data_IF_100334561134
#
_entry.id   IF_100334561134
#
_cell.length_a   1.000
_cell.length_b   1.000
_cell.length_c   1.000
_cell.angle_alpha   90.00
_cell.angle_beta   90.00
_cell.angle_gamma   90.00
#
_symmetry.space_group_name_H-M   'P 1'
#
loop_
_entity.id
_entity.type
_entity.pdbx_description
1 polymer ?
#
# COMPACT_ATOMS: atom_id res chain seq x y z
N UNK A 1 -42.64 -2.70 -33.38
CA UNK A 1 -41.51 -1.73 -33.09
C UNK A 1 -40.81 -1.79 -31.79
N UNK A 2 -39.47 -2.68 -31.63
CA UNK A 2 -39.03 -3.01 -30.52
C UNK A 2 -38.48 -1.77 -30.13
N UNK A 3 -38.54 -1.49 -29.00
CA UNK A 3 -38.31 0.06 -28.68
C UNK A 3 -36.55 -0.33 -27.82
N UNK A 4 -36.26 -1.67 -27.14
CA UNK A 4 -35.13 -1.88 -26.29
C UNK A 4 -35.01 -3.27 -26.43
N UNK A 5 -33.60 -3.96 -27.42
CA UNK A 5 -32.86 -4.86 -26.94
C UNK A 5 -32.11 -4.92 -25.30
N UNK A 6 -32.06 -5.80 -24.47
CA UNK A 6 -31.63 -5.98 -23.28
C UNK A 6 -30.98 -7.59 -23.69
N UNK A 7 -29.97 -7.80 -22.57
CA UNK A 7 -29.53 -9.21 -22.34
C UNK A 7 -30.13 -9.94 -21.66
N UNK A 8 -30.07 -10.96 -21.48
CA UNK A 8 -30.81 -12.19 -20.32
C UNK A 8 -30.52 -12.08 -19.05
N UNK A 9 -28.97 -11.29 -18.66
CA UNK A 9 -28.34 -11.02 -17.96
C UNK A 9 -28.64 -10.14 -17.02
N UNK A 10 -28.45 -10.44 -15.68
CA UNK A 10 -29.36 -9.72 -14.70
C UNK A 10 -28.53 -8.62 -14.29
N UNK A 11 -28.73 -7.32 -14.44
CA UNK A 11 -28.62 -5.63 -15.18
C UNK A 11 -28.51 -4.88 -14.10
N UNK A 12 -27.20 -5.48 -13.36
CA UNK A 12 -26.57 -4.25 -11.72
C UNK A 12 -26.77 -3.30 -11.89
N UNK A 13 -26.82 -2.35 -13.31
CA UNK A 13 -26.54 -0.97 -13.54
C UNK A 13 -27.98 -0.40 -13.34
N UNK A 14 -29.68 -0.70 -12.94
CA UNK A 14 -30.51 -0.33 -12.73
C UNK A 14 -30.30 0.57 -11.85
N UNK A 15 -29.63 1.84 -11.51
CA UNK A 15 -30.32 2.93 -10.66
C UNK A 15 -31.53 2.82 -10.44
N UNK A 16 -32.36 3.29 -9.63
CA UNK A 16 -33.59 3.40 -9.42
C UNK A 16 -33.58 4.99 -10.72
N UNK A 17 -34.85 4.68 -11.71
CA UNK A 17 -34.93 6.27 -12.11
C UNK A 17 -35.61 7.09 -11.23
N UNK A 18 -35.02 8.49 -10.80
CA UNK A 18 -35.39 9.25 -9.49
C UNK A 18 -37.05 9.51 -9.42
N UNK A 19 -37.59 8.98 -8.64
CA UNK A 19 -39.23 9.39 -8.54
C UNK A 19 -39.68 10.39 -7.96
N UNK A 20 -39.66 11.47 -8.77
CA UNK A 20 -40.14 12.80 -8.52
C UNK A 20 -40.26 13.14 -6.65
N UNK A 21 -39.58 13.12 -6.02
CA UNK A 21 -39.53 13.60 -4.87
C UNK A 21 -37.87 13.32 -4.29
N UNK A 22 -37.40 12.62 -4.80
CA UNK A 22 -35.74 12.64 -3.64
C UNK A 22 -35.42 14.02 -3.49
N UNK A 23 -35.09 15.14 -4.43
CA UNK A 23 -34.75 16.25 -4.59
C UNK A 23 -35.25 16.69 -3.23
N UNK A 24 -36.63 17.08 -2.86
CA UNK A 24 -37.60 17.31 -2.14
C UNK A 24 -36.95 16.56 -0.85
N UNK A 25 -37.16 15.18 -0.69
CA UNK A 25 -36.72 14.26 0.66
C UNK A 25 -35.01 14.31 1.55
N UNK A 26 -34.62 14.58 0.13
CA UNK A 26 -32.77 15.24 0.67
C UNK A 26 -33.13 16.20 0.95
N UNK A 27 -33.27 17.32 0.52
CA UNK A 27 -33.57 18.90 1.75
C UNK A 27 -34.36 18.87 3.08
N UNK A 28 -35.19 17.69 3.00
CA UNK A 28 -35.94 17.61 4.32
C UNK A 28 -35.29 16.63 5.27
N UNK A 29 -34.49 15.86 5.11
CA UNK A 29 -33.22 15.29 5.81
C UNK A 29 -32.24 16.23 6.06
N UNK A 30 -31.57 17.06 4.99
CA UNK A 30 -30.73 18.21 5.74
C UNK A 30 -31.00 19.37 6.87
N UNK A 31 -32.52 19.77 6.71
CA UNK A 31 -33.35 20.60 7.64
C UNK A 31 -33.18 19.42 9.42
N UNK A 32 -33.21 18.12 8.77
CA UNK A 32 -33.15 17.25 10.16
C UNK A 32 -32.00 17.33 10.45
N UNK A 33 -30.97 16.67 9.67
CA UNK A 33 -29.70 16.93 9.88
C UNK A 33 -29.13 17.98 10.98
N UNK A 34 -29.82 18.85 10.53
CA UNK A 34 -29.65 20.35 11.01
C UNK A 34 -30.22 20.97 12.39
N UNK A 35 -30.89 20.07 12.65
CA UNK A 35 -32.04 20.30 14.02
C UNK A 35 -30.89 19.61 15.01
N UNK A 36 -30.37 18.31 14.87
CA UNK A 36 -30.16 16.86 15.34
C UNK A 36 -28.30 17.45 15.38
N UNK A 37 -27.66 19.05 15.07
CA UNK A 37 -26.42 19.16 15.41
C UNK A 37 -26.55 20.60 15.74
N UNK A 38 -27.23 20.83 16.73
CA UNK A 38 -27.24 22.45 16.78
C UNK A 38 -26.22 22.79 17.50
N UNK A 39 -26.37 21.73 19.00
CA UNK A 39 -25.33 21.98 20.46
C UNK A 39 -24.35 20.27 20.36
N UNK A 40 -24.70 19.94 20.21
CA UNK A 40 -24.14 18.41 20.01
C UNK A 40 -24.34 17.27 18.68
N UNK A 41 -24.09 16.86 18.66
CA UNK A 41 -24.57 15.34 17.56
C UNK A 41 -25.39 14.29 17.93
N UNK A 42 -26.60 14.70 17.81
CA UNK A 42 -28.06 13.66 18.59
C UNK A 42 -27.71 12.37 18.15
N UNK A 43 -27.83 11.14 18.97
CA UNK A 43 -27.53 9.71 18.89
C UNK A 43 -28.20 9.45 17.48
N UNK A 44 -29.47 10.02 17.07
CA UNK A 44 -30.35 9.76 15.95
C UNK A 44 -29.89 10.45 14.45
N UNK A 45 -29.08 10.93 14.30
CA UNK A 45 -27.85 11.35 13.50
C UNK A 45 -27.72 10.92 11.92
N UNK A 46 -26.43 9.52 12.95
CA UNK A 46 -26.48 8.56 12.12
C UNK A 46 -27.27 8.24 11.47
N UNK A 47 -28.39 7.51 11.53
CA UNK A 47 -29.31 7.18 10.54
C UNK A 47 -30.15 8.22 9.85
N UNK A 48 -30.33 9.30 10.23
CA UNK A 48 -30.76 10.67 9.48
C UNK A 48 -29.65 10.65 8.63
N UNK A 49 -28.32 10.34 8.82
CA UNK A 49 -27.41 10.71 7.69
C UNK A 49 -27.23 9.52 6.85
N UNK A 50 -27.50 8.25 7.21
CA UNK A 50 -27.67 6.58 6.36
C UNK A 50 -28.61 7.28 5.03
N UNK A 51 -30.14 7.64 6.16
CA UNK A 51 -31.25 8.55 4.89
C UNK A 51 -30.77 8.96 3.55
N UNK A 52 -30.03 10.35 4.30
CA UNK A 52 -29.56 10.85 3.38
C UNK A 52 -28.92 10.58 2.12
N UNK A 53 -27.63 9.73 2.94
CA UNK A 53 -26.89 9.06 1.40
C UNK A 53 -27.71 8.00 0.66
N UNK A 54 -28.71 7.22 0.90
CA UNK A 54 -29.81 6.72 0.30
C UNK A 54 -30.29 7.19 -0.77
N UNK A 55 -30.95 7.93 -0.06
CA UNK A 55 -31.89 9.31 -0.88
C UNK A 55 -30.84 10.18 -1.94
N UNK A 56 -29.82 10.83 -1.41
CA UNK A 56 -29.26 11.60 -2.24
C UNK A 56 -28.42 11.29 -3.35
N UNK A 57 -27.93 9.72 -3.23
CA UNK A 57 -27.32 8.75 -4.28
C UNK A 57 -27.61 9.19 -5.75
N UNK A 58 -29.51 8.93 -5.34
CA UNK A 58 -30.44 8.95 -6.84
C UNK A 58 -30.63 10.33 -7.42
N UNK A 59 -30.06 11.44 -7.02
CA UNK A 59 -30.07 12.58 -7.57
C UNK A 59 -29.27 12.59 -8.91
N UNK A 60 -29.71 13.44 -9.80
CA UNK A 60 -28.59 14.05 -10.73
C UNK A 60 -27.62 14.63 -10.45
N UNK A 61 -26.57 14.52 -11.28
CA UNK A 61 -25.83 16.11 -11.03
C UNK A 61 -26.02 17.20 -10.50
N UNK A 62 -27.12 17.85 -11.89
CA UNK A 62 -27.85 19.40 -11.61
C UNK A 62 -28.77 19.32 -10.31
N UNK A 63 -29.76 18.42 -10.18
CA UNK A 63 -30.40 17.80 -8.67
C UNK A 63 -29.48 17.94 -7.62
N UNK A 64 -28.37 16.82 -7.53
CA UNK A 64 -27.14 17.48 -6.35
C UNK A 64 -26.04 18.61 -5.84
N UNK A 65 -26.08 19.13 -7.60
CA UNK A 65 -25.53 20.80 -7.20
C UNK A 65 -26.60 21.68 -6.82
N UNK A 66 -27.69 21.44 -6.99
CA UNK A 66 -28.87 22.14 -6.62
C UNK A 66 -29.20 21.81 -4.97
N UNK A 67 -28.82 20.81 -4.61
CA UNK A 67 -28.71 20.60 -2.98
C UNK A 67 -27.85 21.50 -2.52
N UNK A 68 -26.48 21.04 -2.92
CA UNK A 68 -24.92 21.35 -2.32
C UNK A 68 -25.35 23.11 -2.53
N UNK A 69 -25.60 23.98 -3.45
CA UNK A 69 -25.42 25.40 -3.40
C UNK A 69 -26.30 25.55 -2.51
N UNK A 70 -27.23 25.25 -2.03
CA UNK A 70 -29.20 25.56 -1.30
C UNK A 70 -28.51 25.21 0.35
N UNK A 71 -27.60 24.47 0.55
CA UNK A 71 -27.62 24.03 1.96
C UNK A 71 -27.43 24.69 2.78
N UNK A 72 -26.10 25.47 2.68
CA UNK A 72 -25.50 26.88 3.77
C UNK A 72 -26.78 27.78 3.62
N UNK A 73 -28.12 27.93 2.94
CA UNK A 73 -29.19 28.73 3.43
C UNK A 73 -30.08 28.24 4.26
N UNK A 74 -30.36 26.47 4.48
CA UNK A 74 -30.74 25.84 5.06
C UNK A 74 -30.38 25.93 6.80
N UNK A 75 -29.05 25.73 7.41
CA UNK A 75 -28.74 25.78 8.54
C UNK A 75 -26.82 25.98 8.45
N UNK A 76 -26.04 26.36 8.94
CA UNK A 76 -25.03 27.28 9.58
C UNK A 76 -23.66 25.78 8.98
N UNK A 77 -24.38 24.62 9.45
CA UNK A 77 -23.68 23.46 9.08
C UNK A 77 -23.88 22.62 8.17
N UNK A 78 -25.19 23.11 7.61
CA UNK A 78 -25.45 22.39 6.53
C UNK A 78 -24.95 22.12 4.72
N UNK A 79 -23.98 22.80 4.79
CA UNK A 79 -23.05 23.04 3.52
C UNK A 79 -22.02 21.55 3.81
N UNK A 80 -21.46 21.61 5.09
CA UNK A 80 -20.63 20.47 5.61
C UNK A 80 -21.68 18.96 5.86
N UNK A 81 -22.57 19.26 6.28
CA UNK A 81 -23.29 17.57 5.88
C UNK A 81 -23.54 17.21 4.56
N UNK A 82 -23.51 17.52 3.38
CA UNK A 82 -23.32 17.65 2.30
C UNK A 82 -21.92 16.84 1.82
N UNK A 83 -20.43 18.13 2.32
CA UNK A 83 -19.49 17.92 1.75
C UNK A 83 -18.99 16.35 2.95
N UNK A 84 -19.58 15.89 3.48
CA UNK A 84 -19.41 14.52 4.39
C UNK A 84 -20.17 13.39 3.92
N UNK A 85 -21.39 13.64 3.15
CA UNK A 85 -21.80 12.75 2.39
C UNK A 85 -21.07 12.51 0.96
N UNK A 86 -20.63 13.42 0.58
CA UNK A 86 -20.74 13.16 -0.69
C UNK A 86 -19.74 12.25 -1.18
N UNK A 87 -18.55 11.86 -0.52
CA UNK A 87 -17.76 10.34 -1.18
C UNK A 87 -18.21 9.15 -0.69
N UNK A 88 -19.29 9.14 0.04
CA UNK A 88 -20.65 8.07 0.38
C UNK A 88 -21.33 7.77 -0.28
N UNK A 89 -22.09 8.95 -1.09
CA UNK A 89 -22.97 8.26 -1.96
C UNK A 89 -23.06 7.24 -3.18
N UNK A 90 -21.53 7.32 -3.23
CA UNK A 90 -20.97 6.23 -4.72
C UNK A 90 -21.42 6.89 -6.32
N UNK A 91 -22.05 7.66 -6.62
CA UNK A 91 -22.51 7.57 -7.86
C UNK A 91 -21.92 9.14 -8.58
N UNK A 92 -22.13 8.83 -9.71
CA UNK A 92 -21.16 9.95 -10.85
C UNK A 92 -21.45 11.43 -10.51
N UNK A 93 -23.00 11.54 -10.64
CA UNK A 93 -23.45 12.97 -10.11
C UNK A 93 -22.86 12.96 -8.81
N UNK A 94 -22.20 12.40 -7.74
CA UNK A 94 -21.57 13.29 -6.63
C UNK A 94 -20.25 13.57 -6.81
N UNK A 95 -19.54 12.51 -7.55
CA UNK A 95 -17.79 12.83 -8.28
C UNK A 95 -17.90 13.79 -9.36
N UNK A 96 -18.73 13.79 -9.96
CA UNK A 96 -19.11 15.09 -10.64
C UNK A 96 -18.88 16.50 -9.94
N UNK A 97 -19.89 16.94 -8.73
CA UNK A 97 -19.66 17.62 -8.02
C UNK A 97 -18.44 18.10 -7.15
N UNK A 98 -18.29 16.55 -7.15
CA UNK A 98 -17.01 16.36 -5.63
C UNK A 98 -15.43 17.43 -6.76
N UNK A 99 -15.59 17.18 -8.28
CA UNK A 99 -14.87 17.50 -8.94
C UNK A 99 -14.88 18.70 -9.25
N UNK A 100 -15.79 19.51 -9.19
CA UNK A 100 -16.09 20.78 -9.59
C UNK A 100 -15.88 21.49 -8.25
N UNK A 101 -15.73 21.35 -6.82
CA UNK A 101 -16.00 21.58 -5.81
C UNK A 101 -14.29 21.54 -5.80
N UNK A 102 -13.05 20.57 -6.05
CA UNK A 102 -11.97 20.55 -5.87
C UNK A 102 -11.29 21.72 -7.06
N UNK A 103 -11.96 21.68 -8.57
CA UNK A 103 -10.93 22.33 -9.16
C UNK A 103 -11.39 23.98 -9.23
N UNK A 104 -12.35 24.82 -8.45
CA UNK A 104 -12.34 25.54 -8.08
C UNK A 104 -12.52 26.11 -6.53
N UNK A 105 -11.36 25.30 -5.99
CA UNK A 105 -10.57 25.36 -4.97
C UNK A 105 -12.08 25.86 -3.61
N UNK A 106 -12.66 24.46 -3.54
CA UNK A 106 -14.34 25.25 -3.00
C UNK A 106 -13.85 24.57 -1.48
N UNK A 107 -12.95 23.23 -0.77
CA UNK A 107 -12.40 23.00 -0.04
C UNK A 107 -10.89 22.96 0.24
N UNK A 108 -11.01 22.63 1.65
CA UNK A 108 -9.24 22.57 1.90
C UNK A 108 -8.48 21.64 1.44
N UNK A 109 -7.34 21.20 1.65
CA UNK A 109 -6.67 20.03 0.90
C UNK A 109 -7.28 18.88 1.92
N UNK A 110 -6.44 18.85 2.79
CA UNK A 110 -7.36 17.48 3.83
C UNK A 110 -8.71 16.80 3.46
N UNK A 111 -9.08 17.84 3.23
CA UNK A 111 -10.71 17.23 2.23
C UNK A 111 -10.65 16.89 1.02
N UNK A 112 -9.74 17.78 0.72
CA UNK A 112 -9.80 16.45 -0.90
C UNK A 112 -9.10 15.17 -1.01
N UNK A 113 -8.38 15.40 0.08
CA UNK A 113 -7.26 14.35 0.26
C UNK A 113 -7.94 12.95 1.05
N UNK A 114 -8.99 13.50 1.77
CA UNK A 114 -9.97 12.60 2.52
C UNK A 114 -11.37 11.78 1.24
N UNK A 115 -11.45 12.85 0.92
CA UNK A 115 -12.69 12.35 -0.31
C UNK A 115 -11.54 11.32 -1.38
N UNK A 116 -10.43 11.71 -1.82
CA UNK A 116 -9.81 11.04 -2.97
C UNK A 116 -9.35 9.09 -2.20
N UNK A 117 -8.86 9.28 -1.06
CA UNK A 117 -8.79 8.63 -0.44
C UNK A 117 -10.09 7.31 -0.11
N UNK A 118 -11.64 7.81 0.21
CA UNK A 118 -12.61 7.59 -0.22
C UNK A 118 -13.12 6.44 -1.62
N UNK A 119 -12.48 7.37 -2.17
CA UNK A 119 -13.33 7.14 -3.97
C UNK A 119 -12.20 6.35 -3.85
N UNK A 120 -10.77 6.02 -3.68
CA UNK A 120 -9.49 4.45 -4.02
C UNK A 120 -10.33 3.57 -3.10
N UNK A 121 -10.89 3.27 -2.69
CA UNK A 121 -11.92 2.17 -2.35
C UNK A 121 -13.54 1.74 -2.85
N UNK A 122 -13.89 2.48 -3.81
CA UNK A 122 -14.95 2.11 -4.90
C UNK A 122 -14.85 0.56 -5.15
N UNK A 123 -15.39 -0.18 -5.00
CA UNK A 123 -15.20 -1.90 -5.31
C UNK A 123 -15.48 -1.88 -7.08
N UNK A 124 -15.92 -1.67 -7.64
CA UNK A 124 -16.64 -1.15 -9.05
C UNK A 124 -17.12 0.35 -9.42
N UNK A 125 -16.24 1.13 -9.68
CA UNK A 125 -15.87 1.99 -10.75
C UNK A 125 -16.16 1.80 -12.25
N UNK A 126 -17.31 2.79 -13.15
CA UNK A 126 -17.42 2.52 -14.37
C UNK A 126 -16.54 3.58 -15.25
N UNK A 127 -16.62 3.75 -16.22
CA UNK A 127 -15.60 4.20 -17.33
C UNK A 127 -16.59 5.89 -17.27
N UNK A 128 -17.39 6.61 -16.67
CA UNK A 128 -18.02 7.53 -16.73
C UNK A 128 -17.14 7.79 -15.74
N UNK A 129 -17.02 7.55 -14.21
CA UNK A 129 -16.02 7.50 -13.44
C UNK A 129 -14.55 8.06 -13.85
N UNK A 130 -13.92 7.17 -14.38
CA UNK A 130 -12.72 7.25 -14.91
C UNK A 130 -12.84 8.75 -15.56
N UNK A 131 -13.78 9.31 -16.49
CA UNK A 131 -13.49 10.20 -17.25
C UNK A 131 -14.01 11.65 -16.48
N UNK A 132 -14.60 11.21 -15.40
CA UNK A 132 -15.06 12.56 -14.21
C UNK A 132 -13.77 13.07 -13.71
N UNK A 133 -12.69 12.16 -13.02
CA UNK A 133 -11.98 12.00 -12.09
C UNK A 133 -10.26 12.55 -12.77
N UNK A 134 -10.59 11.84 -14.42
CA UNK A 134 -8.96 12.42 -15.38
C UNK A 134 -8.49 13.56 -15.42
N UNK A 135 -9.50 14.65 -15.30
CA UNK A 135 -9.26 16.33 -15.35
C UNK A 135 -8.27 16.62 -14.12
N UNK A 136 -9.05 16.05 -12.92
CA UNK A 136 -8.22 16.08 -11.80
C UNK A 136 -6.57 15.93 -11.61
N UNK A 137 -6.18 15.05 -12.26
CA UNK A 137 -4.68 14.84 -12.54
C UNK A 137 -4.03 16.38 -13.39
N UNK A 138 -4.60 17.02 -13.76
CA UNK A 138 -4.14 18.39 -14.49
C UNK A 138 -4.39 19.61 -13.34
N UNK A 139 -4.80 19.21 -12.23
CA UNK A 139 -5.10 20.06 -11.99
C UNK A 139 -3.69 20.90 -10.93
N UNK A 140 -3.63 22.43 -10.95
CA UNK A 140 -2.58 23.12 -10.25
C UNK A 140 -2.08 22.66 -9.06
N UNK A 141 -2.72 22.20 -8.35
CA UNK A 141 -2.81 21.85 -6.59
C UNK A 141 -2.09 20.14 -6.71
N UNK A 142 -2.62 19.39 -7.82
CA UNK A 142 -2.99 17.74 -7.88
C UNK A 142 -1.13 17.16 -7.15
N UNK A 143 -1.35 16.74 -5.82
CA UNK A 143 0.42 16.56 -5.30
C UNK A 143 -0.02 14.17 -5.82
N UNK A 144 1.04 13.88 -4.72
CA UNK A 144 1.31 12.14 -4.83
C UNK A 144 -0.10 11.84 -4.89
N UNK A 145 -0.87 12.06 -4.00
CA UNK A 145 -2.35 11.39 -3.73
C UNK A 145 -3.26 11.91 -4.65
N UNK A 146 -3.54 12.65 -5.57
CA UNK A 146 -4.04 12.90 -6.90
C UNK A 146 -3.74 11.57 -7.86
N UNK A 147 -2.43 11.47 -8.26
CA UNK A 147 -2.07 10.26 -9.06
C UNK A 147 -2.18 9.00 -8.51
N UNK A 148 -2.14 8.75 -7.24
CA UNK A 148 -2.07 7.79 -6.59
C UNK A 148 -3.90 6.90 -6.33
N UNK A 149 -4.51 8.04 -5.66
CA UNK A 149 -6.00 7.40 -5.71
C UNK A 149 -6.52 6.93 -7.24
N UNK A 150 -6.28 7.92 -8.29
CA UNK A 150 -6.99 7.94 -9.38
C UNK A 150 -6.51 6.43 -9.97
N UNK A 151 -4.77 6.35 -9.85
CA UNK A 151 -4.50 5.39 -10.69
C UNK A 151 -5.39 3.79 -9.90
N UNK A 152 -5.04 4.05 -8.46
CA UNK A 152 -6.21 2.69 -7.55
C UNK A 152 -7.46 2.70 -8.36
N UNK A 153 -8.17 3.79 -8.65
CA UNK A 153 -9.77 3.95 -8.77
C UNK A 153 -9.63 3.15 -10.74
N UNK A 154 -8.74 3.40 -11.38
CA UNK A 154 -8.10 3.37 -12.75
C UNK A 154 -8.17 1.40 -12.60
N UNK A 155 -7.30 1.20 -11.23
CA UNK A 155 -7.16 -0.36 -11.25
C UNK A 155 -8.26 -0.82 -10.58
N UNK A 156 -9.38 -0.68 -10.01
CA UNK A 156 -10.21 -1.21 -9.96
C UNK A 156 -11.11 -1.81 -11.00
N UNK A 157 -11.02 -0.20 -12.13
CA UNK A 157 -11.87 -0.41 -13.16
C UNK A 157 -11.88 -1.75 -13.81
N UNK A 158 -10.25 -1.71 -13.99
CA UNK A 158 -9.35 -2.66 -14.78
C UNK A 158 -9.75 -4.33 -14.41
N UNK A 159 -9.98 -4.21 -13.55
CA UNK A 159 -9.78 -5.61 -12.55
C UNK A 159 -10.96 -6.17 -12.96
N UNK A 160 -12.33 -5.44 -13.32
CA UNK A 160 -13.60 -5.61 -13.91
C UNK A 160 -13.61 -5.56 -15.40
N UNK A 161 -13.17 -5.73 -16.23
CA UNK A 161 -12.89 -5.25 -17.57
C UNK A 161 -11.81 -5.29 -18.15
N UNK A 162 -11.91 -6.72 -18.83
CA UNK A 162 -10.59 -7.42 -19.42
C UNK A 162 -9.81 -6.52 -20.95
N UNK A 163 -10.58 -5.90 -21.63
CA UNK A 163 -10.06 -4.45 -22.38
C UNK A 163 -10.16 -3.48 -21.85
N UNK A 164 -9.47 -3.06 -20.42
CA UNK A 164 -9.87 -1.62 -19.92
C UNK A 164 -9.08 -0.96 -20.75
N UNK A 165 -7.41 -1.21 -20.73
CA UNK A 165 -6.61 -0.27 -21.62
C UNK A 165 -7.05 0.41 -23.11
N UNK A 166 -7.96 -0.35 -23.41
CA UNK A 166 -8.04 0.11 -24.78
C UNK A 166 -9.26 1.43 -25.27
N UNK A 167 -9.69 1.26 -23.36
CA UNK A 167 -10.58 2.60 -23.66
C UNK A 167 -9.75 4.09 -23.93
N UNK A 168 -10.11 4.99 -24.49
CA UNK A 168 -9.62 6.50 -24.30
C UNK A 168 -9.33 6.96 -22.84
N UNK A 169 -10.70 6.54 -22.07
CA UNK A 169 -10.42 7.42 -20.54
C UNK A 169 -9.16 7.02 -19.85
N UNK A 170 -8.67 5.71 -20.38
CA UNK A 170 -7.92 5.00 -19.71
C UNK A 170 -6.74 5.25 -20.14
N UNK A 171 -6.61 5.07 -21.52
CA UNK A 171 -5.48 5.15 -22.45
C UNK A 171 -5.03 6.61 -22.01
N UNK A 172 -5.46 7.34 -21.85
CA UNK A 172 -5.11 8.98 -21.85
C UNK A 172 -4.40 8.93 -20.31
N UNK A 173 -5.19 8.38 -19.41
CA UNK A 173 -4.47 8.89 -18.35
C UNK A 173 -3.17 7.92 -18.29
N UNK A 174 -2.94 6.81 -18.64
CA UNK A 174 -1.79 5.84 -18.66
C UNK A 174 -0.56 6.45 -19.37
N UNK A 175 -1.09 7.02 -21.13
CA UNK A 175 0.10 7.79 -21.80
C UNK A 175 0.00 8.95 -20.70
N UNK A 176 -0.69 9.58 -20.36
CA UNK A 176 0.05 10.97 -19.30
C UNK A 176 1.08 10.88 -18.55
N UNK A 177 0.46 9.52 -17.51
CA UNK A 177 1.83 8.80 -16.34
C UNK A 177 3.04 8.51 -17.36
N UNK A 178 3.06 7.90 -18.66
CA UNK A 178 3.64 7.68 -19.06
C UNK A 178 4.59 8.51 -19.81
N UNK A 179 4.23 9.46 -20.02
CA UNK A 179 4.96 10.52 -20.50
C UNK A 179 5.69 11.30 -19.45
N UNK A 180 4.84 11.54 -18.43
CA UNK A 180 5.72 12.06 -17.18
C UNK A 180 6.94 11.41 -16.59
N UNK A 181 7.01 10.19 -16.63
CA UNK A 181 7.82 8.78 -16.19
C UNK A 181 9.18 9.20 -17.32
N UNK A 182 8.67 8.98 -18.50
CA UNK A 182 9.59 8.72 -19.55
C UNK A 182 10.35 9.98 -19.45
N UNK A 183 9.68 11.44 -19.26
CA UNK A 183 10.60 12.99 -19.53
C UNK A 183 11.19 12.45 -18.21
N UNK A 184 10.58 12.23 -17.36
CA UNK A 184 11.34 11.99 -15.41
C UNK A 184 12.58 11.68 -16.37
N UNK A 185 12.65 10.30 -16.89
CA UNK A 185 13.92 9.23 -16.95
C UNK A 185 14.59 9.66 -17.85
N UNK A 186 14.96 10.77 -18.74
CA UNK A 186 15.95 11.06 -19.63
C UNK A 186 16.64 12.37 -19.00
N UNK A 187 15.97 13.30 -18.11
CA UNK A 187 16.63 14.22 -17.86
C UNK A 187 17.62 13.80 -16.50
N UNK A 188 18.73 14.84 -17.22
CA UNK A 188 20.45 14.44 -17.22
C UNK A 188 20.65 15.19 -15.26
N UNK A 189 20.46 16.18 -15.52
CA UNK A 189 20.07 17.44 -13.82
C UNK A 189 18.59 17.05 -13.34
N UNK A 190 18.40 16.89 -11.95
CA UNK A 190 17.01 16.11 -11.59
C UNK A 190 17.33 17.36 -10.74
N UNK A 191 16.20 17.96 -10.40
CA UNK A 191 15.74 18.82 -8.97
C UNK A 191 15.53 16.98 -7.80
N UNK A 192 14.86 17.65 -6.91
CA UNK A 192 14.62 17.04 -6.02
C UNK A 192 12.69 16.67 -6.44
N UNK A 193 12.05 17.89 -6.61
CA UNK A 193 11.04 17.99 -7.83
C UNK A 193 10.88 17.32 -8.98
N UNK A 194 11.58 17.23 -10.01
CA UNK A 194 11.77 16.49 -10.84
C UNK A 194 11.74 14.40 -10.78
N UNK A 195 12.47 14.34 -9.44
CA UNK A 195 12.21 12.70 -8.90
C UNK A 195 11.57 12.73 -8.35
N UNK A 196 10.82 13.52 -7.83
CA UNK A 196 9.08 13.21 -7.14
C UNK A 196 8.09 12.84 -7.77
N UNK A 197 8.26 13.71 -8.88
CA UNK A 197 6.95 13.95 -10.13
C UNK A 197 7.34 12.62 -10.92
N UNK A 198 8.66 11.85 -11.19
CA UNK A 198 8.91 10.69 -11.77
C UNK A 198 8.87 8.98 -11.03
N UNK A 199 8.51 9.44 -9.84
CA UNK A 199 8.40 8.24 -8.87
C UNK A 199 7.05 8.27 -8.94
N UNK A 200 6.24 9.48 -8.38
CA UNK A 200 4.79 9.39 -8.23
C UNK A 200 4.66 8.57 -9.38
N UNK A 201 4.86 9.20 -10.53
CA UNK A 201 3.74 8.73 -11.95
C UNK A 201 4.50 6.93 -12.10
N UNK A 202 5.60 6.71 -12.16
CA UNK A 202 6.07 5.54 -12.11
C UNK A 202 5.18 4.94 -11.04
N UNK A 203 5.18 4.76 -10.02
CA UNK A 203 4.07 4.10 -8.48
C UNK A 203 2.55 4.32 -8.76
N UNK A 204 2.15 5.58 -9.73
CA UNK A 204 1.01 5.19 -10.35
C UNK A 204 0.58 4.59 -11.79
N UNK A 205 1.71 3.69 -12.39
CA UNK A 205 1.75 3.05 -13.48
C UNK A 205 1.44 1.64 -12.79
N UNK A 206 2.61 1.22 -11.93
CA UNK A 206 2.28 0.31 -11.67
C UNK A 206 1.07 0.08 -10.29
N UNK A 207 0.84 0.55 -10.05
CA UNK A 207 -0.80 1.23 -9.14
C UNK A 207 -1.50 0.63 -10.01
N UNK A 208 -1.88 0.74 -11.32
CA UNK A 208 -2.41 0.87 -12.15
C UNK A 208 -2.60 -0.94 -13.16
N UNK A 209 -1.54 -1.21 -13.55
CA UNK A 209 -0.78 -2.54 -13.55
C UNK A 209 -1.05 -2.98 -15.22
N UNK A 210 -1.65 -2.76 -16.11
CA UNK A 210 -2.38 -2.77 -17.38
C UNK A 210 -0.85 -3.07 -18.20
N UNK A 211 -1.00 -4.40 -18.57
CA UNK A 211 -0.52 -4.90 -19.75
C UNK A 211 0.56 -3.84 -20.69
N UNK A 212 -0.89 -3.31 -21.47
CA UNK A 212 -0.20 -1.91 -22.39
C UNK A 212 1.28 -1.03 -21.88
N UNK A 213 1.40 -1.19 -21.00
CA UNK A 213 2.31 -0.48 -20.58
C UNK A 213 4.23 -1.04 -20.69
N UNK A 214 3.59 -1.92 -20.69
CA UNK A 214 4.68 -3.23 -20.37
C UNK A 214 5.16 -3.12 -21.89
N UNK A 215 4.51 -2.29 -22.99
CA UNK A 215 5.29 -2.31 -23.97
C UNK A 215 6.02 -0.94 -24.00
N UNK A 216 5.33 -0.25 -23.28
CA UNK A 216 6.26 0.97 -23.12
C UNK A 216 7.88 1.01 -22.53
N UNK A 217 9.03 1.07 -23.28
CA UNK A 217 10.21 0.99 -23.00
C UNK A 217 10.56 1.80 -21.72
N UNK A 218 9.58 2.65 -21.57
CA UNK A 218 10.03 3.66 -20.12
C UNK A 218 10.71 2.83 -18.90
N UNK A 219 9.60 1.88 -18.18
CA UNK A 219 10.01 1.67 -17.08
C UNK A 219 11.46 0.82 -17.15
N UNK A 220 11.76 0.24 -18.32
CA UNK A 220 13.03 -0.13 -18.42
C UNK A 220 14.12 0.71 -18.32
N UNK A 221 14.23 1.88 -19.03
CA UNK A 221 14.75 3.23 -19.32
C UNK A 221 15.55 3.42 -17.76
N UNK A 222 14.08 3.46 -17.22
CA UNK A 222 14.24 4.28 -15.59
C UNK A 222 15.09 3.04 -14.66
N UNK A 223 15.05 1.54 -15.36
CA UNK A 223 15.75 0.84 -14.73
C UNK A 223 16.91 0.69 -14.68
N UNK A 224 17.75 1.04 -16.51
CA UNK A 224 18.75 0.64 -16.81
C UNK A 224 20.09 2.00 -16.77
N UNK A 225 19.25 3.46 -16.61
CA UNK A 225 19.93 4.44 -16.66
C UNK A 225 20.47 4.72 -15.16
N UNK A 226 22.25 4.42 -15.11
CA UNK A 226 22.66 4.54 -13.58
C UNK A 226 23.14 5.82 -13.06
N UNK A 227 22.50 6.90 -14.09
CA UNK A 227 22.44 8.48 -13.36
C UNK A 227 21.42 8.40 -12.55
N UNK A 228 20.34 7.67 -12.71
CA UNK A 228 18.82 7.82 -11.59
C UNK A 228 19.20 7.47 -9.98
N UNK A 229 18.63 8.42 -9.58
CA UNK A 229 18.48 7.97 -8.15
C UNK A 229 17.78 6.16 -8.04
N UNK A 230 18.62 5.87 -7.02
CA UNK A 230 18.32 4.34 -6.56
C UNK A 230 17.09 3.95 -6.88
N UNK A 231 16.10 4.96 -5.65
CA UNK A 231 15.02 4.98 -5.31
C UNK A 231 13.64 4.90 -6.73
N UNK A 232 14.39 5.27 -7.84
CA UNK A 232 13.83 5.90 -9.25
C UNK A 232 14.02 4.10 -9.84
N UNK A 233 14.88 3.82 -9.96
CA UNK A 233 15.34 2.37 -10.60
C UNK A 233 14.68 1.55 -9.64
N UNK A 234 14.72 1.16 -8.21
CA UNK A 234 13.74 0.33 -7.56
C UNK A 234 12.34 0.37 -7.98
N UNK A 235 11.65 2.11 -7.74
CA UNK A 235 10.14 1.79 -8.20
C UNK A 235 10.00 1.66 -9.49
N UNK A 236 10.64 1.75 -10.49
CA UNK A 236 10.44 0.91 -11.65
C UNK A 236 10.44 -0.37 -12.52
N UNK A 237 11.27 -1.07 -11.36
CA UNK A 237 11.36 -2.70 -11.17
C UNK A 237 10.01 -3.09 -10.24
N UNK A 238 9.42 -2.36 -9.00
CA UNK A 238 8.24 -2.34 -8.64
C UNK A 238 7.10 -2.27 -9.27
N UNK A 239 7.24 -1.47 -10.53
CA UNK A 239 5.88 -0.84 -11.27
C UNK A 239 5.51 -2.08 -12.20
N UNK A 240 6.52 -3.34 -12.68
CA UNK A 240 5.44 -4.44 -13.45
C UNK A 240 5.34 -5.53 -12.04
N UNK A 241 4.83 -5.29 -10.59
CA UNK A 241 4.14 -6.20 -9.87
C UNK A 241 2.56 -6.76 -10.03
N UNK A 242 1.97 -5.95 -10.61
CA UNK A 242 0.68 -6.73 -11.36
C UNK A 242 0.70 -6.67 -13.55
N UNK A 243 2.00 -6.21 -13.76
CA UNK A 243 2.31 -6.92 -14.72
C UNK A 243 2.27 -8.68 -15.48
N UNK A 244 2.11 -8.91 -16.77
CA UNK A 244 2.30 -10.67 -17.02
C UNK A 244 3.50 -10.65 -16.58
N UNK A 245 4.25 -11.37 -15.90
CA UNK A 245 5.65 -12.10 -15.99
C UNK A 245 6.11 -12.74 -17.08
N UNK A 246 5.11 -13.08 -17.77
CA UNK A 246 6.08 -13.73 -19.07
C UNK A 246 7.11 -13.17 -19.94
N UNK A 247 6.35 -11.65 -20.14
CA UNK A 247 7.21 -10.62 -21.14
C UNK A 247 8.48 -10.63 -20.23
N UNK A 248 8.64 -9.78 -18.51
CA UNK A 248 9.61 -9.28 -17.78
C UNK A 248 10.46 -10.52 -17.31
N UNK A 249 10.16 -11.73 -17.04
CA UNK A 249 10.92 -12.76 -16.06
C UNK A 249 12.27 -12.73 -16.43
N UNK A 250 12.42 -12.99 -17.67
CA UNK A 250 13.80 -12.98 -18.37
C UNK A 250 14.72 -11.79 -18.00
N UNK A 251 14.38 -10.19 -17.97
CA UNK A 251 14.90 -9.45 -18.09
C UNK A 251 15.76 -9.32 -16.46
N UNK A 252 14.41 -9.54 -15.76
CA UNK A 252 14.73 -9.18 -14.20
C UNK A 252 15.97 -10.63 -13.64
N UNK A 253 15.47 -12.15 -14.41
CA UNK A 253 16.49 -12.52 -13.72
C UNK A 253 17.85 -12.56 -14.45
N UNK A 254 17.77 -11.98 -15.42
CA UNK A 254 19.31 -11.55 -15.67
C UNK A 254 19.77 -10.51 -14.87
N UNK A 255 19.10 -9.47 -14.75
CA UNK A 255 19.50 -8.11 -13.74
C UNK A 255 20.02 -8.57 -12.38
N UNK A 256 19.00 -9.62 -11.99
CA UNK A 256 19.85 -10.29 -10.56
C UNK A 256 20.42 -10.74 -10.81
N UNK A 257 21.12 -11.70 -11.66
CA UNK A 257 22.38 -12.54 -11.96
C UNK A 257 23.50 -11.85 -12.07
N UNK A 258 23.26 -10.38 -12.74
CA UNK A 258 24.32 -9.59 -12.99
C UNK A 258 24.95 -9.44 -11.80
N UNK A 259 26.18 -9.25 -11.11
CA UNK A 259 26.79 -8.87 -10.03
C UNK A 259 27.70 -8.28 -10.45
N UNK A 260 27.95 -6.75 -11.29
CA UNK A 260 28.01 -5.63 -11.58
C UNK A 260 26.89 -4.47 -11.10
N UNK A 261 25.91 -5.20 -11.15
CA UNK A 261 25.01 -4.40 -10.53
C UNK A 261 24.58 -3.67 -9.10
N UNK A 262 23.82 -2.97 -8.66
CA UNK A 262 23.83 -2.68 -7.58
C UNK A 262 22.56 -3.70 -6.80
N UNK A 263 23.09 -4.39 -5.20
CA UNK A 263 22.94 -5.05 -4.69
C UNK A 263 21.18 -4.87 -4.28
N UNK A 264 21.06 -3.28 -3.97
CA UNK A 264 19.42 -3.02 -4.31
C UNK A 264 18.79 -3.49 -5.02
N UNK A 265 19.36 -3.17 -6.30
CA UNK A 265 18.32 -3.57 -7.64
C UNK A 265 18.15 -4.62 -8.20
N UNK A 266 19.49 -5.79 -8.12
CA UNK A 266 19.60 -7.48 -7.65
C UNK A 266 18.45 -7.89 -6.65
N UNK A 267 18.47 -7.11 -5.85
CA UNK A 267 17.34 -7.61 -4.77
C UNK A 267 16.32 -7.65 -5.49
N UNK A 268 15.63 -6.34 -5.55
CA UNK A 268 14.48 -5.99 -6.34
C UNK A 268 14.09 -6.75 -7.55
N UNK A 269 14.91 -6.94 -8.31
CA UNK A 269 14.48 -7.77 -9.74
C UNK A 269 14.63 -9.27 -8.85
N UNK A 270 15.37 -10.13 -8.47
CA UNK A 270 14.79 -10.95 -7.38
C UNK A 270 13.19 -11.79 -6.87
N UNK A 271 13.14 -10.19 -6.35
CA UNK A 271 11.79 -9.88 -5.68
C UNK A 271 10.50 -10.50 -6.70
N UNK A 272 10.74 -9.61 -7.90
CA UNK A 272 10.05 -9.42 -8.70
C UNK A 272 9.46 -10.40 -9.82
N UNK A 273 10.63 -11.63 -10.05
CA UNK A 273 10.90 -12.51 -10.88
C UNK A 273 10.40 -13.89 -9.64
N UNK A 274 10.53 -13.37 -8.34
CA UNK A 274 9.76 -14.27 -7.58
C UNK A 274 8.18 -14.30 -7.23
N UNK A 275 7.61 -13.68 -8.11
CA UNK A 275 6.04 -13.42 -7.98
C UNK A 275 5.53 -14.08 -9.02
N UNK A 276 6.13 -14.96 -10.16
CA UNK A 276 5.82 -16.06 -10.45
C UNK A 276 6.55 -16.80 -10.96
N UNK A 277 6.95 -17.43 -9.87
CA UNK A 277 8.04 -18.39 -10.11
C UNK A 277 7.78 -19.89 -10.70
N UNK A 278 8.47 -20.06 -11.56
CA UNK A 278 8.64 -21.53 -12.07
C UNK A 278 9.70 -22.57 -12.03
N UNK A 279 9.60 -23.47 -12.49
CA UNK A 279 10.89 -24.65 -11.80
C UNK A 279 12.18 -24.20 -12.22
N UNK A 280 11.98 -23.75 -13.51
CA UNK A 280 13.20 -23.07 -14.34
C UNK A 280 13.78 -21.74 -13.60
N UNK A 281 12.84 -21.06 -13.39
CA UNK A 281 13.35 -19.74 -12.41
C UNK A 281 13.98 -20.05 -11.26
N UNK A 282 13.27 -20.76 -10.64
CA UNK A 282 13.81 -21.46 -9.09
C UNK A 282 15.24 -22.40 -9.21
N UNK A 283 15.21 -23.35 -10.18
CA UNK A 283 15.98 -23.46 -10.14
C UNK A 283 17.68 -22.56 -10.86
N UNK A 284 17.49 -21.48 -11.76
CA UNK A 284 18.74 -20.95 -11.65
C UNK A 284 18.92 -19.69 -10.78
N UNK A 285 17.61 -19.54 -9.83
CA UNK A 285 18.32 -18.85 -8.38
C UNK A 285 19.02 -19.93 -7.60
N UNK A 286 18.65 -21.02 -7.57
CA UNK A 286 19.27 -21.78 -6.40
C UNK A 286 21.04 -22.16 -6.99
N UNK A 287 21.09 -21.98 -8.67
CA UNK A 287 22.09 -21.79 -8.79
C UNK A 287 22.67 -20.52 -9.12
N UNK A 288 22.68 -19.45 -9.00
CA UNK A 288 23.37 -18.30 -8.87
C UNK A 288 23.17 -17.92 -7.39
N UNK A 289 22.49 -18.91 -6.47
CA UNK A 289 23.22 -18.58 -5.10
C UNK A 289 24.35 -19.61 -4.71
N UNK A 290 24.49 -20.53 -5.92
CA UNK A 290 25.84 -21.26 -5.24
C UNK A 290 27.20 -20.23 -5.69
N UNK A 291 27.19 -19.24 -6.88
CA UNK A 291 27.83 -18.53 -7.72
C UNK A 291 28.11 -16.88 -6.25
N UNK A 292 26.94 -17.23 -5.81
CA UNK A 292 26.97 -15.87 -5.16
C UNK A 292 28.15 -15.03 -4.29
N UNK A 293 28.80 -14.10 -4.71
CA UNK A 293 29.83 -13.61 -3.51
C UNK A 293 29.09 -12.62 -2.65
N UNK A 294 28.40 -11.39 -3.30
CA UNK A 294 27.76 -10.41 -2.30
C UNK A 294 26.66 -10.81 -1.18
N UNK A 295 27.66 -11.04 -0.05
CA UNK A 295 26.65 -11.24 1.27
C UNK A 295 25.33 -10.32 0.98
N UNK A 296 25.10 -9.18 0.75
CA UNK A 296 23.78 -8.61 0.78
C UNK A 296 22.53 -9.68 -0.08
N UNK A 297 22.86 -9.85 -1.06
CA UNK A 297 22.00 -10.62 -1.96
C UNK A 297 22.12 -11.79 -1.53
N UNK A 298 23.26 -12.91 -1.52
CA UNK A 298 22.55 -14.27 -1.28
C UNK A 298 21.95 -14.54 0.32
N UNK A 299 22.17 -13.47 1.08
CA UNK A 299 21.49 -13.40 2.65
C UNK A 299 20.21 -13.26 2.86
N UNK A 300 20.14 -12.30 1.60
CA UNK A 300 18.64 -12.09 1.76
C UNK A 300 17.66 -13.82 0.54
N UNK A 301 18.36 -13.52 -0.51
CA UNK A 301 17.83 -14.89 -1.43
C UNK A 301 17.66 -15.97 -0.66
N UNK A 302 18.87 -16.32 0.21
CA UNK A 302 18.64 -17.65 0.77
C UNK A 302 17.75 -17.27 2.34
N UNK A 303 17.99 -16.42 3.10
CA UNK A 303 16.40 -16.63 3.79
C UNK A 303 15.09 -16.44 3.19
N UNK A 304 14.95 -15.87 2.20
CA UNK A 304 13.55 -15.39 2.00
C UNK A 304 13.30 -16.95 1.15
N UNK A 305 13.99 -17.67 0.54
CA UNK A 305 13.95 -18.87 -0.30
C UNK A 305 13.98 -20.22 1.11
N UNK A 306 14.38 -19.79 1.88
CA UNK A 306 14.12 -21.03 3.30
C UNK A 306 13.24 -20.41 4.31
N UNK A 307 12.55 -19.12 4.23
CA UNK A 307 11.24 -18.79 5.26
C UNK A 307 9.80 -19.49 4.17
N UNK A 308 10.38 -19.33 2.81
CA UNK A 308 9.20 -19.63 2.16
C UNK A 308 9.19 -21.43 1.96
N UNK A 309 10.07 -22.12 2.03
CA UNK A 309 10.14 -23.25 2.55
C UNK A 309 9.39 -23.70 3.94
N UNK A 310 9.44 -22.86 4.88
CA UNK A 310 8.60 -23.17 6.13
C UNK A 310 7.20 -22.68 6.62
N UNK A 311 7.06 -21.77 5.55
CA UNK A 311 5.33 -20.86 5.74
C UNK A 311 4.49 -21.77 5.58
N UNK A 312 3.58 -21.68 6.92
CA UNK A 312 2.66 -22.32 7.11
C UNK A 312 1.25 -21.55 5.95
N UNK A 313 1.98 -20.94 5.09
CA UNK A 313 0.30 -20.14 4.50
C UNK A 313 0.57 -21.44 3.29
N UNK A 314 -1.22 -20.98 2.97
CA UNK A 314 -1.70 -21.62 2.13
C UNK A 314 -1.33 -21.13 0.75
N UNK A 315 -1.22 -19.91 0.64
CA UNK A 315 -0.77 -19.48 -0.83
C UNK A 315 0.55 -19.44 -1.19
N UNK A 316 1.34 -20.10 -0.16
CA UNK A 316 3.02 -20.42 -0.44
C UNK A 316 3.24 -21.93 -0.67
N UNK A 317 2.52 -23.01 -1.02
CA UNK A 317 2.51 -24.25 -1.44
C UNK A 317 3.01 -24.70 -2.71
N UNK A 318 2.78 -23.37 -3.39
CA UNK A 318 3.06 -24.11 -5.37
C UNK A 318 4.83 -24.05 -5.06
N UNK A 319 4.78 -22.73 -4.44
CA UNK A 319 6.65 -22.32 -4.54
C UNK A 319 7.23 -23.18 -3.50
N UNK A 320 6.16 -23.86 -2.48
CA UNK A 320 7.25 -25.22 -1.17
C UNK A 320 7.49 -26.30 -2.67
N UNK A 321 6.53 -26.53 -3.27
CA UNK A 321 7.10 -27.51 -4.22
C UNK A 321 8.00 -27.48 -4.92
N UNK A 322 7.89 -26.43 -5.54
CA UNK A 322 9.02 -26.05 -6.22
C UNK A 322 10.67 -25.78 -5.73
N UNK A 323 10.17 -25.78 -4.55
CA UNK A 323 12.01 -25.32 -3.69
C UNK A 323 12.08 -27.44 -2.74
N UNK A 324 11.35 -28.18 -3.11
CA UNK A 324 11.74 -29.01 -2.72
C UNK A 324 12.81 -30.08 -2.87
N UNK A 325 13.25 -30.12 -4.16
CA UNK A 325 14.03 -30.88 -4.64
C UNK A 325 15.90 -30.89 -4.92
N UNK A 326 15.95 -29.50 -3.94
CA UNK A 326 17.18 -29.52 -3.32
C UNK A 326 17.86 -29.07 -2.12
N UNK A 327 18.39 -29.33 -1.35
CA UNK A 327 18.95 -28.21 -0.14
C UNK A 327 19.39 -27.05 -0.29
N UNK A 328 19.16 -26.11 -0.02
CA UNK A 328 19.38 -24.39 0.21
C UNK A 328 21.09 -24.19 0.49
N UNK A 329 22.15 -24.09 -0.02
CA UNK A 329 23.91 -23.66 0.89
C UNK A 329 23.68 -22.68 1.25
N UNK A 330 24.21 -23.29 2.60
CA UNK A 330 24.40 -22.64 3.77
C UNK A 330 25.33 -21.85 3.83
N UNK A 331 25.86 -21.15 3.05
CA UNK A 331 27.59 -20.25 3.03
C UNK A 331 27.18 -18.89 3.51
N UNK A 332 26.02 -18.36 3.93
CA UNK A 332 25.83 -16.74 3.85
C UNK A 332 25.91 -16.33 5.48
N UNK A 333 26.35 -15.57 5.78
CA UNK A 333 26.37 -14.87 6.85
C UNK A 333 24.85 -14.55 7.33
N UNK A 334 24.44 -15.20 8.83
CA UNK A 334 23.25 -15.11 9.42
C UNK A 334 22.99 -13.44 10.34
N UNK A 335 24.11 -12.63 10.38
CA UNK A 335 24.01 -11.47 10.99
C UNK A 335 23.10 -10.50 10.64
N UNK A 336 21.96 -10.62 10.84
CA UNK A 336 21.06 -9.58 10.36
C UNK A 336 20.92 -8.22 10.96
N UNK A 337 22.21 -7.68 11.50
CA UNK A 337 22.41 -6.08 11.74
C UNK A 337 23.09 -5.67 10.29
N UNK A 338 23.61 -6.52 9.69
CA UNK A 338 24.76 -6.00 8.65
C UNK A 338 24.24 -6.18 7.11
N UNK A 339 23.83 -7.63 7.14
CA UNK A 339 23.06 -8.04 6.24
C UNK A 339 21.62 -7.77 5.56
N UNK A 340 21.22 -7.70 4.68
CA UNK A 340 19.93 -8.11 3.86
C UNK A 340 19.20 -9.40 4.13
N UNK A 341 18.12 -9.04 4.96
CA UNK A 341 17.21 -10.65 5.30
C UNK A 341 15.73 -10.60 4.85
N UNK A 342 15.03 -11.59 4.64
CA UNK A 342 13.65 -11.65 4.99
C UNK A 342 13.43 -12.31 5.95
N UNK A 343 12.02 -12.07 6.23
CA UNK A 343 11.77 -12.42 7.72
C UNK A 343 9.95 -12.74 7.59
N UNK A 344 9.71 -13.93 7.96
CA UNK A 344 8.37 -14.51 7.97
C UNK A 344 8.15 -14.89 9.14
N UNK A 345 6.80 -14.78 9.26
CA UNK A 345 5.91 -15.52 10.59
C UNK A 345 4.61 -16.05 10.08
N UNK A 346 4.11 -17.01 9.80
CA UNK A 346 2.81 -17.99 9.25
C UNK A 346 2.48 -18.64 10.31
N UNK A 347 0.97 -18.65 10.50
CA UNK A 347 0.11 -19.61 11.09
C UNK A 347 -1.19 -19.75 10.48
N UNK A 348 -1.36 -21.17 10.31
CA UNK A 348 -2.96 -21.52 9.23
C UNK A 348 -3.44 -22.44 9.92
N UNK A 349 -5.06 -22.39 10.70
CA UNK A 349 -5.93 -23.12 11.12
C UNK A 349 -6.56 -24.20 10.01
N UNK A 350 -6.57 -25.15 9.58
CA UNK A 350 -6.60 -25.74 8.57
C UNK A 350 -8.67 -26.29 9.22
N UNK A 351 -8.92 -26.55 10.19
CA UNK A 351 -9.84 -27.10 10.50
C UNK A 351 -11.11 -25.47 10.81
N UNK A 352 -10.51 -24.39 10.36
CA UNK A 352 -11.29 -23.47 10.36
C UNK A 352 -11.39 -22.38 9.34
N UNK A 353 -9.95 -23.09 8.17
CA UNK A 353 -9.98 -22.12 7.17
C UNK A 353 -9.30 -20.76 6.97
N UNK A 354 -8.42 -20.82 8.58
CA UNK A 354 -8.24 -19.32 8.82
C UNK A 354 -6.91 -19.20 9.17
N UNK A 355 -6.04 -18.25 8.43
CA UNK A 355 -4.84 -17.66 9.22
C UNK A 355 -4.27 -16.74 8.65
N UNK A 356 -2.78 -16.13 8.96
CA UNK A 356 -2.61 -15.00 9.27
C UNK A 356 -0.73 -15.09 9.05
N UNK A 357 -0.08 -14.52 8.32
CA UNK A 357 1.17 -14.27 7.54
C UNK A 357 1.57 -12.98 7.80
N UNK A 358 2.74 -12.52 8.51
CA UNK A 358 3.90 -11.44 8.05
C UNK A 358 4.81 -11.65 7.57
N UNK A 359 5.38 -10.68 6.50
CA UNK A 359 6.12 -11.01 5.76
C UNK A 359 7.28 -9.53 5.92
N UNK A 360 8.35 -9.72 6.19
CA UNK A 360 9.12 -8.06 6.36
C UNK A 360 10.80 -8.32 5.04
N UNK A 361 10.64 -7.07 4.50
CA UNK A 361 12.11 -7.89 3.71
C UNK A 361 12.85 -6.26 4.67
N UNK A 362 14.41 -6.39 4.91
CA UNK A 362 15.53 -5.58 5.74
C UNK A 362 16.49 -5.57 4.43
N UNK A 363 16.55 -4.20 3.43
CA UNK A 363 17.82 -4.83 2.45
C UNK A 363 18.80 -3.18 3.38
N UNK A 364 20.18 -4.06 3.54
CA UNK A 364 21.22 -3.25 3.76
C UNK A 364 21.83 -3.43 2.34
N UNK A 365 22.82 -2.31 2.44
CA UNK A 365 23.66 -1.79 1.20
C UNK A 365 25.10 -1.70 1.62
N UNK A 366 25.80 -1.98 1.24
CA UNK A 366 27.79 -1.90 1.58
C UNK A 366 27.81 -0.69 1.70
N UNK A 367 27.18 0.75 1.58
CA UNK A 367 26.73 2.30 1.31
C UNK A 367 26.52 2.61 2.58
N UNK A 368 26.07 1.91 3.69
CA UNK A 368 25.55 2.04 4.97
C UNK A 368 25.93 1.15 5.97
N UNK A 369 25.89 1.26 7.21
CA UNK A 369 25.74 0.40 8.37
C UNK A 369 24.12 0.70 9.08
N UNK A 370 23.57 1.30 8.23
CA UNK A 370 22.30 1.22 8.56
C UNK A 370 21.34 0.44 7.78
N UNK A 371 20.48 -0.23 7.67
CA UNK A 371 19.18 -0.30 6.35
C UNK A 371 19.11 0.50 5.17
N UNK A 372 18.91 0.43 4.29
CA UNK A 372 18.59 1.59 2.99
C UNK A 372 16.80 1.10 3.21
N UNK A 373 16.43 -0.05 3.47
CA UNK A 373 14.84 0.12 3.28
C UNK A 373 14.40 -1.39 4.09
N UNK A 374 13.19 -1.31 4.37
CA UNK A 374 12.63 -1.93 5.49
C UNK A 374 10.92 -2.24 4.63
N UNK A 375 10.22 -3.31 4.45
CA UNK A 375 8.96 -3.32 4.32
C UNK A 375 8.35 -4.21 4.89
N UNK A 376 7.12 -4.54 5.55
CA UNK A 376 6.21 -4.99 6.04
C UNK A 376 5.29 -5.34 5.77
N UNK A 377 4.54 -6.40 5.39
CA UNK A 377 3.59 -6.74 4.74
C UNK A 377 2.36 -8.10 5.71
N UNK A 378 1.42 -7.62 5.74
CA UNK A 378 0.28 -8.83 6.36
C UNK A 378 -0.85 -9.12 5.83
N UNK A 379 -0.65 -10.39 5.50
CA UNK A 379 -1.33 -11.13 4.71
C UNK A 379 -2.85 -11.75 5.81
N UNK A 380 -3.59 -12.09 6.00
CA UNK A 380 -4.95 -12.69 6.57
C UNK A 380 -5.61 -13.70 4.79
N UNK A 381 -5.42 -14.45 5.84
CA UNK A 381 -6.23 -16.12 4.81
C UNK A 381 -7.74 -16.53 5.36
N UNK A 382 -8.51 -16.07 5.07
CA UNK A 382 -10.03 -16.28 5.03
C UNK A 382 -10.72 -16.83 3.92
N UNK A 383 -11.58 -17.74 3.97
CA UNK A 383 -12.83 -18.80 3.35
C UNK A 383 -12.10 -18.76 1.89
N UNK A 384 -10.54 -19.02 2.09
CA UNK A 384 -9.76 -19.76 0.82
C UNK A 384 -9.28 -18.80 0.04
N UNK A 385 -9.25 -17.43 0.39
CA UNK A 385 -8.79 -16.47 -0.01
C UNK A 385 -7.65 -15.63 0.83
N UNK A 386 -6.62 -15.28 0.15
CA UNK A 386 -5.25 -14.40 0.61
C UNK A 386 -5.85 -13.18 0.55
N UNK A 387 -6.23 -12.26 1.35
CA UNK A 387 -6.17 -10.85 1.58
C UNK A 387 -4.59 -10.04 2.24
N UNK A 388 -3.99 -8.89 1.48
CA UNK A 388 -3.07 -8.22 2.33
C UNK A 388 -3.98 -7.25 2.52
N UNK A 389 -3.91 -6.90 3.87
CA UNK A 389 -4.90 -6.33 4.88
C UNK A 389 -3.73 -5.26 5.18
N UNK A 390 -2.63 -4.91 4.82
CA UNK A 390 -0.94 -3.67 5.67
C UNK A 390 -0.24 -3.57 5.06
N UNK A 391 0.33 -3.20 4.48
CA UNK A 391 1.68 -2.53 3.96
C UNK A 391 2.50 -1.74 4.03
N UNK A 392 3.54 -1.42 4.80
CA UNK A 392 4.23 -0.54 4.76
C UNK A 392 5.63 -0.92 4.39
N UNK A 393 6.12 0.60 3.44
CA UNK A 393 7.73 0.29 3.26
C UNK A 393 8.73 1.87 3.65
N UNK A 394 9.54 1.75 4.07
CA UNK A 394 9.89 2.59 4.39
C UNK A 394 11.21 2.15 3.72
N UNK A 395 12.29 4.11 3.33
CA UNK A 395 13.65 4.23 2.76
C UNK A 395 14.19 5.37 3.41
N UNK A 396 14.97 5.31 3.90
CA UNK A 396 16.18 5.60 4.52
C UNK A 396 17.92 6.21 3.69
N UNK A 397 18.05 7.14 3.64
CA UNK A 397 19.56 7.54 3.27
C UNK A 397 20.31 8.75 4.08
N UNK A 398 21.29 8.92 4.43
CA UNK A 398 21.39 9.38 5.06
C UNK A 398 21.19 10.32 6.72
N UNK A 399 20.97 9.13 7.02
CA UNK A 399 20.55 9.11 8.80
C UNK A 399 21.93 8.75 9.56
N UNK A 400 22.74 8.35 9.12
CA UNK A 400 23.82 8.11 10.06
C UNK A 400 24.24 9.53 10.98
N UNK A 401 24.79 10.02 10.34
CA UNK A 401 24.98 11.35 11.44
C UNK A 401 23.50 11.50 12.61
N UNK A 402 22.44 11.41 12.03
CA UNK A 402 21.50 11.85 13.59
C UNK A 402 21.31 10.44 14.28
N UNK A 403 22.00 9.34 13.69
CA UNK A 403 21.97 7.98 14.48
C UNK A 403 23.07 8.38 15.45
N UNK A 404 24.15 8.35 14.85
CA UNK A 404 25.37 8.53 15.61
C UNK A 404 25.34 9.73 16.68
N UNK A 405 24.75 11.18 16.59
CA UNK A 405 24.22 12.04 17.03
C UNK A 405 23.41 11.49 18.63
N UNK A 406 22.60 10.47 18.86
CA UNK A 406 21.79 9.59 19.70
C UNK A 406 22.51 8.96 20.20
N UNK A 407 22.96 8.07 19.60
CA UNK A 407 23.36 6.51 20.07
C UNK A 407 24.93 6.28 20.08
N UNK A 408 25.81 7.44 19.41
CA UNK A 408 27.41 7.08 18.95
C UNK A 408 28.06 7.93 20.20
N UNK A 409 29.63 7.31 20.64
CA UNK A 409 30.08 7.37 22.03
C UNK A 409 29.92 8.57 22.94
N UNK A 410 29.59 9.93 22.12
CA UNK A 410 29.26 11.16 22.55
C UNK A 410 27.65 11.49 22.95
N UNK A 411 26.66 10.62 22.35
CA UNK A 411 25.38 10.62 22.21
C UNK A 411 24.68 10.66 23.64
N UNK A 412 23.14 11.17 23.73
CA UNK A 412 22.77 10.90 25.24
C UNK A 412 22.21 9.24 25.50
N UNK A 413 22.39 8.08 24.41
CA UNK A 413 21.86 6.85 24.69
C UNK A 413 23.19 6.19 23.94
N UNK A 414 24.51 6.85 24.55
CA UNK A 414 25.94 6.02 24.21
C UNK A 414 25.82 4.77 25.33
N UNK A 415 26.97 3.69 24.89
CA UNK A 415 26.72 2.61 25.73
C UNK A 415 27.46 2.96 26.83
N UNK A 416 28.27 4.03 26.99
CA UNK A 416 28.62 4.40 28.58
C UNK A 416 27.12 5.13 29.11
N UNK A 417 27.01 6.01 28.53
CA UNK A 417 25.75 6.65 29.38
C UNK A 417 24.69 5.53 29.58
N UNK A 418 24.34 4.38 28.98
CA UNK A 418 23.04 3.68 29.16
C UNK A 418 23.63 3.00 30.47
N UNK A 419 24.76 2.00 30.20
CA UNK A 419 25.23 1.43 31.12
C UNK A 419 25.79 1.48 32.28
N UNK A 420 25.59 3.04 32.28
CA UNK A 420 25.98 3.99 33.91
C UNK A 420 24.26 4.29 34.34
N UNK A 421 23.56 4.78 33.24
CA UNK A 421 22.26 4.77 33.84
C UNK A 421 21.54 2.96 34.58
N UNK A 422 21.76 2.16 33.46
CA UNK A 422 21.25 1.15 33.86
C UNK A 422 22.20 0.46 35.39
N UNK A 423 23.38 0.74 35.57
CA UNK A 423 24.11 0.17 37.07
C UNK A 423 23.30 1.42 38.06
N UNK A 424 23.14 3.12 37.78
CA UNK A 424 22.20 3.57 38.98
C UNK A 424 20.87 2.80 39.23
N UNK A 425 20.39 2.44 38.37
CA UNK A 425 18.98 1.72 38.39
C UNK A 425 19.20 0.65 39.12
N UNK A 426 20.15 -0.27 38.91
CA UNK A 426 20.50 -1.19 39.99
C UNK A 426 20.78 -1.21 41.09
N UNK A 427 21.34 0.12 41.29
CA UNK A 427 22.30 0.53 42.90
C UNK A 427 20.69 0.72 43.37
N UNK A 428 19.77 1.33 42.86
CA UNK A 428 18.56 1.70 43.64
C UNK A 428 17.19 0.52 43.88
N UNK A 429 17.60 -0.43 43.15
CA UNK A 429 16.96 -1.38 43.39
C UNK A 429 17.78 -2.36 44.24
N UNK A 430 18.78 -2.04 44.60
CA UNK A 430 19.11 -2.92 45.79
C UNK A 430 18.27 -2.61 47.14
N UNK A 431 17.65 -3.47 47.54
CA UNK A 431 16.85 -3.49 48.42
C UNK A 431 17.56 -3.06 49.96
N UNK A 432 16.85 -2.44 50.76
CA UNK A 432 18.17 -2.13 52.02
C UNK A 432 17.31 -3.56 53.00
N UNK A 433 18.54 -4.07 53.59
CA UNK A 433 18.64 -4.73 54.36
C UNK A 433 17.59 -6.07 54.98
N UNK A 434 16.95 -4.26 55.63
CA UNK A 434 15.68 -4.91 56.60
C UNK A 434 14.59 -5.03 55.63
N UNK A 435 14.16 -5.02 54.57
CA UNK A 435 13.57 -5.28 53.27
C UNK A 435 13.36 -6.86 53.55
N UNK A 436 14.74 -7.10 53.21
CA UNK A 436 15.06 -8.75 52.96
C UNK A 436 15.07 -9.42 53.86
N UNK A 437 15.25 -9.28 55.29
CA UNK A 437 14.74 -9.69 56.35
C UNK A 437 13.44 -9.94 56.91
N UNK A 438 12.77 -8.96 56.31
CA UNK A 438 11.32 -9.10 56.55
C UNK A 438 10.34 -9.99 55.26
N UNK A 439 11.80 -10.24 54.17
CA UNK A 439 10.52 -11.21 53.57
C UNK A 439 11.15 -12.80 53.79
N UNK A 440 12.53 -12.37 54.19
CA UNK A 440 12.70 -14.04 54.64
C UNK A 440 12.18 -14.63 56.16
N UNK A 441 11.43 -13.39 56.77
CA UNK A 441 10.71 -14.15 58.16
C UNK A 441 9.11 -14.11 57.38
N UNK A 442 8.41 -14.11 56.10
CA UNK A 442 7.42 -15.09 55.75
C UNK A 442 7.61 -16.19 55.63
N UNK A 443 6.54 -16.90 55.98
CA UNK A 443 6.91 -18.41 55.96
C UNK A 443 6.47 -19.21 54.53
N UNK A 444 7.42 -19.71 53.99
CA UNK A 444 7.70 -20.41 53.03
C UNK A 444 6.29 -21.00 52.49
N UNK A 445 5.22 -20.93 51.80
CA UNK A 445 4.03 -21.48 51.06
C UNK A 445 4.41 -22.21 49.72
N UNK A 446 5.45 -22.70 49.44
CA UNK A 446 5.27 -23.83 48.13
C UNK A 446 5.80 -25.20 48.79
N UNK A 447 4.80 -25.63 49.31
CA UNK A 447 5.30 -27.30 49.76
C UNK A 447 5.03 -27.55 47.96
N UNK A 448 5.71 -28.37 47.71
CA UNK A 448 5.53 -29.08 46.83
C UNK A 448 4.27 -29.83 46.04
N UNK A 449 4.14 -29.59 44.63
CA UNK A 449 3.82 -30.64 43.77
C UNK A 449 2.85 -30.08 42.50
N UNK A 450 3.63 -30.00 41.64
CA UNK A 450 2.97 -30.12 40.54
C UNK A 450 4.48 -31.11 39.39
N UNK A 451 4.20 -32.65 39.53
CA UNK A 451 4.95 -33.25 38.15
C UNK A 451 4.53 -33.13 36.94
N UNK A 452 5.53 -32.90 35.89
CA UNK A 452 5.17 -33.30 34.68
C UNK A 452 4.15 -33.36 34.22
N UNK A 453 4.01 -32.38 32.95
CA UNK A 453 3.15 -32.68 32.08
C UNK A 453 3.69 -33.30 30.66
N UNK A 454 3.08 -34.66 30.55
CA UNK A 454 3.13 -35.50 29.10
C UNK A 454 3.30 -34.51 28.03
#
# INVERSE_FOLDING_TARGET
>A
LVNRRSTLLFDHNRTPKPISGELKASRDLIKEMCKLNVDDIQPEFPDVFTKFIHTARLLSYPALSQVYSRAASICSTGRRHILDALPMLGSNAAFEVMKDIILKDGVPQDVVHDWLLALSFIPRPDLQTIGIITPLLKWKKADAQFYLSISAIVHSYCKWNSNCGTQAEVANIISFLENQAHSGCQIKEKNQVAIEKTLVAIKALGNIGVAQSVKNPTLQLCIEDEQLPMEVRIAAVEAHRRLPCEETSEYFLNLFRDQSVDSELRIASYLEVMRCPNYNIVKTIKRSLEEEEVNQVGSFVWSHLHNLLKSSSPSKVEIQALLQDKDLISKFSNDVRKYSHNYEGSLFFENYNFGGNYESNVIFSPKSYLPRSATFNVTVDLFGESVNIFEVAGRMEGFEHYVESVFGTKGPLSNARVKEGLQKLRFLRSTPEDLKSKVNALPNVVDTNFNDPK
#
